data_IF_538302605175
#
_entry.id   IF_538302605175
#
_cell.length_a   1.000
_cell.length_b   1.000
_cell.length_c   1.000
_cell.angle_alpha   90.00
_cell.angle_beta   90.00
_cell.angle_gamma   90.00
#
_symmetry.space_group_name_H-M   'P 1'
#
loop_
_entity.id
_entity.type
_entity.pdbx_description
1 polymer ?
#
# COMPACT_ATOMS: atom_id res chain seq x y z
N UNK A 1 24.79 71.64 -73.38
CA UNK A 1 23.82 72.44 -72.24
C UNK A 1 22.83 70.76 -71.96
N UNK A 2 21.92 70.52 -72.75
CA UNK A 2 20.99 69.57 -73.14
C UNK A 2 20.81 68.48 -72.76
N UNK A 3 22.33 67.99 -72.93
CA UNK A 3 22.60 66.60 -72.47
C UNK A 3 22.90 66.00 -71.43
N UNK A 4 23.95 67.33 -70.49
CA UNK A 4 24.25 66.78 -69.27
C UNK A 4 23.34 66.63 -68.48
N UNK A 5 21.61 67.91 -68.53
CA UNK A 5 21.32 67.97 -68.01
C UNK A 5 19.86 66.60 -67.79
N UNK A 6 20.10 66.35 -68.90
CA UNK A 6 19.46 65.04 -69.10
C UNK A 6 20.13 63.44 -68.42
N UNK A 7 21.22 63.81 -68.29
CA UNK A 7 21.92 62.54 -68.00
C UNK A 7 21.97 62.43 -66.18
N UNK A 8 22.04 64.26 -65.88
CA UNK A 8 21.42 64.68 -64.36
C UNK A 8 19.80 63.89 -63.84
N UNK A 9 19.00 64.20 -64.92
CA UNK A 9 17.97 63.91 -64.58
C UNK A 9 17.73 62.44 -64.48
N UNK A 10 18.10 61.47 -65.38
CA UNK A 10 18.24 59.87 -65.20
C UNK A 10 19.21 59.87 -63.97
N UNK A 11 20.23 60.41 -63.25
CA UNK A 11 20.78 59.89 -62.01
C UNK A 11 19.32 60.34 -61.06
N UNK A 12 18.99 60.99 -60.43
CA UNK A 12 17.93 61.89 -60.29
C UNK A 12 17.14 60.36 -59.68
N UNK A 13 16.74 60.20 -60.93
CA UNK A 13 15.34 59.43 -60.85
C UNK A 13 15.88 58.52 -60.45
N UNK A 14 17.04 57.53 -60.47
CA UNK A 14 18.19 56.15 -60.25
C UNK A 14 17.97 56.41 -58.89
N UNK A 15 18.54 57.32 -58.22
CA UNK A 15 18.73 57.64 -56.45
C UNK A 15 17.23 57.40 -56.00
N UNK A 16 15.97 57.95 -56.43
CA UNK A 16 14.83 58.19 -55.77
C UNK A 16 14.67 56.89 -56.01
N UNK A 17 14.62 55.69 -57.50
CA UNK A 17 14.57 54.64 -56.79
C UNK A 17 15.04 53.41 -56.12
N UNK A 18 16.02 53.64 -55.93
CA UNK A 18 17.32 53.30 -54.90
C UNK A 18 16.95 53.53 -53.57
N UNK A 19 16.21 54.86 -53.26
CA UNK A 19 15.82 55.28 -52.22
C UNK A 19 14.68 54.56 -51.54
N UNK A 20 13.30 54.34 -52.60
CA UNK A 20 12.51 53.52 -52.52
C UNK A 20 12.18 52.60 -52.33
N UNK A 21 13.03 51.88 -53.07
CA UNK A 21 13.83 50.65 -52.36
C UNK A 21 14.61 49.85 -51.12
N UNK A 22 15.05 50.56 -50.71
CA UNK A 22 15.78 50.65 -49.30
C UNK A 22 14.69 51.06 -48.15
N UNK A 23 13.98 52.21 -48.34
CA UNK A 23 12.93 52.33 -48.01
C UNK A 23 11.73 50.99 -47.35
N UNK A 24 11.61 50.57 -48.65
CA UNK A 24 10.77 49.54 -48.58
C UNK A 24 11.40 47.96 -48.01
N UNK A 25 12.88 47.58 -47.81
CA UNK A 25 13.49 47.08 -47.14
C UNK A 25 13.97 47.15 -45.61
N UNK A 26 13.84 48.15 -45.28
CA UNK A 26 14.26 48.59 -44.34
C UNK A 26 12.31 48.42 -43.59
N UNK A 27 11.38 48.61 -43.95
CA UNK A 27 10.04 48.65 -43.63
C UNK A 27 9.80 46.54 -43.45
N UNK A 28 10.26 46.26 -44.42
CA UNK A 28 10.43 44.89 -44.50
C UNK A 28 10.89 44.10 -42.74
N UNK A 29 12.52 44.74 -43.04
CA UNK A 29 13.64 44.44 -41.57
C UNK A 29 12.28 44.68 -40.11
N UNK A 30 11.92 45.79 -40.42
CA UNK A 30 11.37 46.51 -39.23
C UNK A 30 10.63 45.31 -38.55
N UNK A 31 9.64 44.85 -40.05
CA UNK A 31 8.07 43.85 -39.44
C UNK A 31 8.72 42.43 -39.09
N UNK A 32 10.02 42.19 -39.28
CA UNK A 32 10.93 40.78 -39.30
C UNK A 32 11.47 41.07 -37.46
N UNK A 33 11.96 42.27 -37.27
CA UNK A 33 12.39 42.44 -36.45
C UNK A 33 11.08 42.55 -35.20
N UNK A 34 10.00 43.04 -35.34
CA UNK A 34 8.24 42.95 -34.32
C UNK A 34 8.15 41.72 -34.14
N UNK A 35 8.04 40.59 -35.45
CA UNK A 35 7.71 38.95 -35.11
C UNK A 35 8.76 38.82 -34.61
N UNK A 36 9.76 38.75 -34.43
CA UNK A 36 10.97 38.36 -34.12
C UNK A 36 10.97 38.12 -32.47
N UNK A 37 10.63 39.60 -31.65
CA UNK A 37 10.22 40.45 -30.52
C UNK A 37 8.94 39.96 -29.78
N UNK A 38 7.69 39.25 -30.68
CA UNK A 38 6.84 38.64 -30.62
C UNK A 38 6.78 37.15 -30.10
N UNK A 39 7.69 36.44 -30.78
CA UNK A 39 8.38 35.02 -30.81
C UNK A 39 9.10 34.64 -29.23
N UNK A 40 10.36 35.78 -29.29
CA UNK A 40 10.87 36.01 -28.17
C UNK A 40 10.23 35.90 -26.90
N UNK A 41 9.26 36.98 -26.76
CA UNK A 41 8.03 37.03 -25.79
C UNK A 41 7.37 35.74 -25.39
N UNK A 42 6.90 35.07 -26.29
CA UNK A 42 6.39 33.87 -26.33
C UNK A 42 6.93 32.82 -25.52
N UNK A 43 7.98 32.82 -26.13
CA UNK A 43 9.30 31.78 -25.23
C UNK A 43 9.90 31.82 -23.84
N UNK A 44 9.62 33.24 -23.80
CA UNK A 44 10.07 33.42 -22.20
C UNK A 44 9.03 33.20 -21.48
N UNK A 45 7.69 33.18 -21.70
CA UNK A 45 6.73 33.21 -21.04
C UNK A 45 6.61 31.28 -20.75
N UNK A 46 7.13 31.02 -21.75
CA UNK A 46 6.84 29.29 -21.35
C UNK A 46 7.98 28.94 -20.95
N UNK A 47 9.32 29.44 -21.12
CA UNK A 47 10.12 28.98 -19.90
C UNK A 47 9.92 29.08 -18.56
N UNK A 48 8.98 30.05 -18.14
CA UNK A 48 8.65 30.75 -17.07
C UNK A 48 7.44 29.52 -16.64
N UNK A 49 6.30 29.50 -17.60
CA UNK A 49 5.98 28.10 -16.96
C UNK A 49 6.22 26.71 -16.67
N UNK A 50 7.20 26.31 -17.83
CA UNK A 50 8.10 25.03 -17.38
C UNK A 50 8.70 25.17 -16.53
N UNK A 51 9.37 26.11 -15.56
CA UNK A 51 9.89 26.56 -14.52
C UNK A 51 9.26 26.23 -13.57
N UNK A 52 7.81 26.99 -13.43
CA UNK A 52 6.85 26.41 -12.40
C UNK A 52 6.29 24.98 -12.17
N UNK A 53 6.03 24.55 -13.61
CA UNK A 53 6.06 23.21 -13.38
C UNK A 53 7.09 22.14 -13.43
N UNK A 54 8.37 22.51 -13.40
CA UNK A 54 9.40 21.86 -12.78
C UNK A 54 9.74 21.40 -11.24
N UNK A 55 9.08 22.77 -10.69
CA UNK A 55 9.15 22.99 -9.23
C UNK A 55 7.64 21.93 -8.88
N UNK A 56 7.00 21.82 -9.31
CA UNK A 56 5.64 21.22 -8.57
C UNK A 56 6.15 20.00 -8.73
N UNK A 57 6.59 19.24 -10.19
CA UNK A 57 6.94 18.34 -10.13
C UNK A 57 8.10 17.73 -8.94
N UNK A 58 9.13 18.60 -8.49
CA UNK A 58 9.85 18.35 -7.46
C UNK A 58 9.28 18.23 -6.40
N UNK A 59 8.23 19.03 -6.12
CA UNK A 59 7.63 19.10 -4.78
C UNK A 59 6.79 17.59 -4.31
N UNK A 60 5.74 17.07 -5.44
CA UNK A 60 5.37 16.05 -5.71
C UNK A 60 6.50 14.94 -5.56
N UNK A 61 7.38 14.99 -6.09
CA UNK A 61 8.68 13.61 -6.55
C UNK A 61 8.91 13.72 -4.75
N UNK A 62 9.35 14.62 -3.81
CA UNK A 62 9.57 14.91 -2.52
C UNK A 62 8.60 13.90 -2.05
N UNK A 63 7.18 14.55 -1.69
CA UNK A 63 5.99 13.64 -0.97
C UNK A 63 5.90 12.55 -1.33
N UNK A 64 6.13 11.78 -2.77
CA UNK A 64 6.02 10.66 -2.96
C UNK A 64 7.26 9.81 -2.55
N UNK A 65 8.37 10.39 -2.33
CA UNK A 65 9.56 9.41 -1.59
C UNK A 65 9.57 9.45 -0.69
N UNK A 66 9.02 10.02 0.31
CA UNK A 66 8.50 10.23 1.91
C UNK A 66 7.57 8.93 1.67
N UNK A 67 6.39 9.23 0.95
CA UNK A 67 5.62 7.74 0.93
C UNK A 67 6.29 7.03 0.89
N UNK A 68 6.73 6.16 0.06
CA UNK A 68 7.50 4.73 -0.61
C UNK A 68 8.30 4.81 1.13
N UNK A 69 9.09 5.47 1.70
CA UNK A 69 9.99 5.38 2.63
C UNK A 69 9.05 4.57 3.83
N UNK A 70 7.79 5.59 4.21
CA UNK A 70 6.94 4.97 5.21
C UNK A 70 6.36 3.42 4.95
N UNK A 71 5.88 3.14 3.66
CA UNK A 71 5.60 2.20 3.40
C UNK A 71 6.28 0.80 3.52
N UNK A 72 7.71 1.48 3.24
CA UNK A 72 8.83 0.33 3.30
C UNK A 72 9.00 -0.01 4.96
N UNK A 73 8.63 1.06 5.56
CA UNK A 73 9.04 0.95 7.17
C UNK A 73 7.70 0.12 7.60
N UNK A 74 6.95 0.64 7.10
CA UNK A 74 5.49 -0.62 7.05
C UNK A 74 5.55 -2.20 7.01
N UNK A 75 5.95 -2.13 6.07
CA UNK A 75 6.09 -3.74 5.49
C UNK A 75 7.49 -4.41 6.46
N UNK A 76 8.56 -3.78 7.04
CA UNK A 76 9.07 -4.14 7.59
C UNK A 76 8.71 -4.33 9.06
N UNK A 77 7.57 -3.56 9.71
CA UNK A 77 7.16 -4.11 11.01
C UNK A 77 5.95 -5.09 10.56
N UNK A 78 5.08 -5.13 9.59
CA UNK A 78 4.16 -6.37 9.20
C UNK A 78 5.01 -7.36 9.68
N UNK A 79 6.19 -7.69 8.65
CA UNK A 79 6.91 -8.81 8.54
C UNK A 79 7.53 -9.10 10.07
N UNK A 80 8.36 -8.23 10.61
CA UNK A 80 8.18 -8.53 12.03
C UNK A 80 6.37 -9.07 13.10
N UNK A 81 5.76 -8.69 12.96
CA UNK A 81 4.90 -8.92 13.60
C UNK A 81 4.12 -10.72 12.84
N UNK A 82 5.08 -10.70 11.74
CA UNK A 82 4.05 -12.19 10.93
C UNK A 82 4.92 -13.22 11.72
N UNK A 83 6.10 -12.70 11.85
CA UNK A 83 7.22 -13.73 12.80
C UNK A 83 6.55 -13.72 13.49
N UNK A 84 6.20 -13.01 14.85
CA UNK A 84 6.27 -13.38 16.36
C UNK A 84 4.72 -14.06 16.54
N UNK A 85 3.77 -13.90 15.46
CA UNK A 85 2.47 -14.53 15.28
C UNK A 85 2.66 -15.95 14.70
N UNK A 86 3.28 -16.12 14.02
CA UNK A 86 3.87 -17.78 13.76
C UNK A 86 4.39 -18.45 14.84
N UNK A 87 5.75 -17.63 15.56
CA UNK A 87 6.63 -18.69 16.32
C UNK A 87 5.15 -18.56 17.65
N UNK A 88 4.36 -17.52 18.21
CA UNK A 88 3.57 -18.37 18.96
C UNK A 88 2.04 -19.38 18.72
N UNK A 89 1.76 -18.87 17.47
CA UNK A 89 1.02 -20.27 16.49
C UNK A 89 1.48 -21.45 17.34
N UNK A 90 3.03 -21.72 16.88
CA UNK A 90 3.72 -23.15 16.48
C UNK A 90 4.29 -23.54 18.24
N UNK A 91 4.12 -22.72 19.33
CA UNK A 91 4.10 -22.69 20.46
C UNK A 91 2.49 -23.55 21.26
N UNK A 92 1.47 -22.66 20.81
CA UNK A 92 0.21 -22.95 20.81
C UNK A 92 -0.51 -24.11 20.69
N UNK A 93 0.29 -24.62 19.39
CA UNK A 93 -0.08 -25.69 18.75
C UNK A 93 0.39 -27.18 19.39
N UNK A 94 1.99 -26.84 19.65
CA UNK A 94 2.48 -27.80 20.75
C UNK A 94 1.69 -28.00 22.00
N UNK A 95 1.77 -27.00 22.25
CA UNK A 95 0.91 -27.14 23.82
C UNK A 95 0.03 -27.78 23.89
N UNK A 96 -1.61 -27.34 22.76
CA UNK A 96 -2.64 -27.95 22.59
C UNK A 96 -2.45 -29.41 22.38
N UNK A 97 -1.34 -30.02 21.28
CA UNK A 97 -0.90 -31.21 21.06
C UNK A 97 -0.50 -31.86 22.45
N UNK A 98 0.36 -31.44 23.22
CA UNK A 98 0.76 -31.78 24.04
C UNK A 98 -0.25 -32.14 25.48
N UNK A 99 -1.62 -31.10 25.17
CA UNK A 99 -2.67 -31.22 26.19
C UNK A 99 -3.72 -32.70 26.38
N UNK A 100 -3.81 -32.57 24.70
CA UNK A 100 -4.90 -33.53 23.89
C UNK A 100 -4.41 -34.68 24.04
N UNK A 101 -2.77 -34.69 24.28
CA UNK A 101 -2.29 -36.52 24.83
C UNK A 101 -2.16 -36.32 26.13
N UNK A 102 -2.26 -35.50 27.19
CA UNK A 102 -2.14 -35.59 28.39
C UNK A 102 -3.72 -36.13 28.91
N UNK A 103 -5.01 -35.40 27.97
CA UNK A 103 -6.26 -35.56 28.17
C UNK A 103 -6.40 -36.99 27.91
N UNK A 104 -6.04 -37.90 26.89
CA UNK A 104 -6.28 -39.32 26.12
C UNK A 104 -5.76 -40.32 27.31
N UNK A 105 -4.69 -39.65 27.89
CA UNK A 105 -4.10 -40.94 29.02
C UNK A 105 -4.56 -40.63 30.46
N UNK A 106 -5.20 -38.99 30.63
CA UNK A 106 -6.29 -38.87 31.86
C UNK A 106 -7.26 -39.80 31.89
N UNK A 107 -7.73 -40.31 30.74
CA UNK A 107 -9.68 -40.89 31.08
C UNK A 107 -9.49 -41.31 32.04
N UNK A 108 -10.95 -41.31 32.69
CA UNK A 108 -11.38 -42.04 33.43
C UNK A 108 -12.89 -42.28 33.46
N UNK A 109 -13.37 -44.00 33.56
CA UNK A 109 -14.81 -43.98 33.89
C UNK A 109 -14.60 -44.55 35.04
N UNK A 110 -16.21 -44.23 35.87
CA UNK A 110 -16.26 -45.26 37.21
C UNK A 110 -17.64 -45.70 37.20
N UNK A 111 -17.90 -46.79 38.22
CA UNK A 111 -19.40 -47.41 38.07
C UNK A 111 -19.35 -47.71 39.52
N UNK A 112 -20.39 -47.41 39.80
CA UNK A 112 -21.11 -47.77 41.30
C UNK A 112 -22.04 -48.37 41.69
N UNK A 113 -22.43 -49.58 42.60
CA UNK A 113 -23.45 -50.06 43.16
C UNK A 113 -23.31 -50.31 44.32
N UNK A 114 -24.82 -50.26 44.74
CA UNK A 114 -25.38 -50.12 46.28
C UNK A 114 -25.53 -51.86 46.78
N UNK A 115 -25.34 -52.52 45.81
CA UNK A 115 -25.25 -54.33 46.39
C UNK A 115 -23.71 -54.38 46.07
N UNK A 116 -22.98 -55.78 46.38
CA UNK A 116 -22.19 -56.50 46.75
C UNK A 116 -21.81 -57.22 45.27
N UNK A 117 -23.01 -57.76 45.29
CA UNK A 117 -23.28 -58.81 44.28
C UNK A 117 -24.34 -58.92 43.70
N UNK A 118 -24.97 -59.50 43.03
CA UNK A 118 -26.58 -59.76 42.68
C UNK A 118 -27.54 -58.38 42.45
N UNK A 119 -29.02 -59.18 42.50
CA UNK A 119 -29.87 -58.30 42.12
C UNK A 119 -30.34 -58.53 43.30
N UNK A 120 -30.90 -57.05 44.19
CA UNK A 120 -31.99 -56.83 45.19
C UNK A 120 -32.04 -55.42 45.34
N UNK A 121 -32.81 -55.52 46.24
CA UNK A 121 -34.21 -53.37 46.71
C UNK A 121 -32.58 -52.85 47.72
N UNK A 122 -32.68 -52.25 47.66
CA UNK A 122 -31.94 -50.88 48.62
C UNK A 122 -33.14 -49.63 49.17
N UNK A 123 -33.71 -50.27 50.13
CA UNK A 123 -34.76 -49.77 50.84
C UNK A 123 -35.94 -50.70 51.34
N UNK A 124 -36.71 -50.07 51.75
CA UNK A 124 -38.05 -48.86 51.83
C UNK A 124 -36.77 -48.25 52.99
N UNK A 125 -36.57 -46.96 52.79
CA UNK A 125 -36.18 -45.90 54.26
C UNK A 125 -37.44 -45.22 54.62
N UNK A 126 -37.73 -44.80 55.79
CA UNK A 126 -38.13 -44.08 56.41
C UNK A 126 -37.84 -42.62 57.33
N UNK A 127 -36.60 -42.84 57.38
CA UNK A 127 -35.74 -41.29 57.23
C UNK A 127 -34.40 -41.28 56.64
N UNK A 128 -33.85 -40.20 56.55
CA UNK A 128 -32.94 -39.80 55.51
C UNK A 128 -32.21 -41.06 55.94
N UNK A 129 -31.64 -41.39 54.82
CA UNK A 129 -30.28 -43.11 55.32
C UNK A 129 -29.40 -42.33 54.41
N UNK A 130 -27.86 -42.33 54.52
CA UNK A 130 -26.71 -42.42 53.54
C UNK A 130 -26.58 -43.65 52.88
N UNK A 131 -26.16 -43.61 51.63
CA UNK A 131 -26.20 -44.58 50.70
C UNK A 131 -24.99 -44.91 50.57
N UNK A 132 -24.52 -46.71 51.01
CA UNK A 132 -22.98 -46.68 50.87
C UNK A 132 -22.79 -47.61 49.61
N UNK A 133 -22.17 -47.02 48.38
CA UNK A 133 -21.62 -48.08 47.81
C UNK A 133 -20.66 -48.80 47.85
N UNK A 134 -21.32 -50.38 48.01
CA UNK A 134 -20.23 -51.48 48.17
C UNK A 134 -19.81 -51.58 47.09
N UNK A 135 -20.10 -51.55 45.92
CA UNK A 135 -18.71 -51.84 45.03
C UNK A 135 -18.74 -50.79 43.64
N UNK A 136 -17.42 -49.93 43.75
CA UNK A 136 -17.14 -49.48 42.66
C UNK A 136 -16.03 -49.84 41.88
N UNK A 137 -15.95 -50.08 40.56
CA UNK A 137 -14.81 -50.35 39.52
C UNK A 137 -14.75 -48.60 38.99
N UNK A 138 -13.50 -48.32 38.77
CA UNK A 138 -12.81 -46.79 38.33
C UNK A 138 -11.93 -48.02 37.21
N UNK A 139 -12.05 -47.26 35.62
CA UNK A 139 -11.17 -48.05 34.88
C UNK A 139 -10.20 -46.08 34.50
N UNK A 140 -8.86 -46.65 34.35
CA UNK A 140 -8.12 -45.59 33.94
C UNK A 140 -7.17 -45.53 32.45
N UNK A 141 -7.77 -44.79 31.94
CA UNK A 141 -6.57 -44.73 30.77
C UNK A 141 -7.47 -45.26 29.61
N UNK A 142 -5.89 -45.66 28.75
CA UNK A 142 -6.59 -46.78 27.64
C UNK A 142 -7.95 -47.81 27.51
N UNK A 143 -7.79 -48.04 28.73
CA UNK A 143 -9.04 -48.89 29.14
C UNK A 143 -10.32 -48.58 29.14
N UNK A 144 -10.15 -47.50 29.00
CA UNK A 144 -12.02 -46.63 28.94
C UNK A 144 -12.50 -47.33 27.40
N UNK A 145 -13.96 -47.65 28.18
CA UNK A 145 -14.50 -48.10 26.55
C UNK A 145 -15.26 -46.35 26.48
N UNK A 146 -15.41 -45.87 25.61
CA UNK A 146 -16.39 -44.38 25.06
C UNK A 146 -17.79 -44.90 24.66
N UNK A 147 -18.10 -46.01 24.28
CA UNK A 147 -19.55 -46.44 24.14
C UNK A 147 -20.28 -46.72 25.36
N UNK A 148 -19.86 -46.89 26.60
CA UNK A 148 -20.29 -47.16 28.02
C UNK A 148 -20.20 -45.89 28.83
#
# INVERSE_FOLDING_TARGET
MTALLTEQRVEIRQLQRENEAQAAKLEGQKTEVDNLKQEISHLQRDNEAHTAELIIIKDRMNVTENQVETLKRDGEAYTSELITIQSRTNVTENQVETLKRDGEAKQVAFSASLLASGYGHVGPFNTQTALVFRHVVTNIGKAYNPNT
#
